data_IF_448808843603
#
_entry.id   IF_448808843603
#
_cell.length_a   1.000
_cell.length_b   1.000
_cell.length_c   1.000
_cell.angle_alpha   90.00
_cell.angle_beta   90.00
_cell.angle_gamma   90.00
#
_symmetry.space_group_name_H-M   'P 1'
#
loop_
_entity.id
_entity.type
_entity.pdbx_description
1 polymer ?
#
# COMPACT_ATOMS: atom_id res chain seq x y z
N UNK A 1 -8.56 5.63 1.27
CA UNK A 1 -8.23 4.63 2.25
C UNK A 1 -6.72 5.20 2.91
N UNK A 2 -6.94 4.52 4.12
CA UNK A 2 -5.65 4.41 4.95
C UNK A 2 -4.51 3.56 5.99
N UNK A 3 -5.55 1.86 4.94
CA UNK A 3 -4.75 1.39 5.36
C UNK A 3 -4.00 0.20 3.97
N UNK A 4 -3.25 -0.85 4.04
CA UNK A 4 -2.94 -1.67 3.09
C UNK A 4 -3.63 -3.05 3.66
N UNK A 5 -4.15 -3.76 3.06
CA UNK A 5 -5.07 -4.64 2.91
C UNK A 5 -3.97 -5.92 1.93
N UNK A 6 -4.26 -6.86 3.09
CA UNK A 6 -3.93 -8.50 2.59
C UNK A 6 -5.12 -9.52 2.55
N UNK A 7 -5.18 -9.80 1.48
CA UNK A 7 -6.40 -11.12 1.15
C UNK A 7 -5.71 -12.03 0.70
N UNK A 8 -5.84 -13.13 1.66
CA UNK A 8 -5.36 -14.76 1.74
C UNK A 8 -6.53 -15.65 1.61
N UNK A 9 -6.52 -16.57 0.16
CA UNK A 9 -7.44 -17.36 0.05
C UNK A 9 -6.80 -18.77 -0.08
N UNK A 10 -7.13 -19.54 0.45
CA UNK A 10 -6.76 -21.35 0.43
C UNK A 10 -7.58 -22.32 -0.08
N UNK A 11 -6.90 -23.14 -0.68
CA UNK A 11 -8.27 -24.34 -1.41
C UNK A 11 -9.33 -24.74 -0.61
N UNK A 12 -8.71 -24.82 0.68
CA UNK A 12 -9.37 -24.99 1.61
C UNK A 12 -9.74 -24.37 3.24
N UNK A 13 -10.70 -24.62 3.94
CA UNK A 13 -10.61 -23.72 5.12
C UNK A 13 -9.57 -23.64 5.61
N UNK A 14 -9.09 -22.46 6.26
CA UNK A 14 -8.59 -22.19 7.29
C UNK A 14 -8.46 -23.25 8.79
N UNK A 15 -7.40 -24.10 8.78
CA UNK A 15 -7.50 -25.09 10.07
C UNK A 15 -7.36 -23.79 11.05
N UNK A 16 -8.16 -24.19 12.31
CA UNK A 16 -7.46 -23.48 13.37
C UNK A 16 -6.45 -23.26 14.06
N UNK A 17 -6.07 -22.78 14.64
CA UNK A 17 -4.27 -22.07 15.29
C UNK A 17 -4.60 -23.22 16.15
N UNK A 18 -2.86 -23.95 16.11
CA UNK A 18 -3.03 -25.11 17.39
C UNK A 18 -2.38 -24.00 18.86
N UNK A 19 -2.36 -24.69 19.93
CA UNK A 19 -2.24 -23.60 20.88
C UNK A 19 -0.91 -23.42 20.44
N UNK A 20 -0.37 -21.98 21.06
CA UNK A 20 0.97 -21.65 21.36
C UNK A 20 1.48 -21.30 19.73
N UNK A 21 1.45 -22.00 18.79
CA UNK A 21 1.87 -21.79 17.40
C UNK A 21 2.08 -20.78 16.79
N UNK A 22 3.70 -20.35 16.32
CA UNK A 22 3.86 -19.03 16.00
C UNK A 22 3.78 -18.82 14.27
N UNK A 23 3.83 -20.23 13.74
CA UNK A 23 3.92 -20.16 12.35
C UNK A 23 2.43 -20.74 11.47
N UNK A 24 1.60 -20.20 12.45
CA UNK A 24 0.11 -20.36 11.13
C UNK A 24 -0.14 -18.85 11.07
N UNK A 25 -0.88 -19.38 9.19
CA UNK A 25 -0.77 -18.35 8.33
C UNK A 25 -0.01 -17.04 8.68
N UNK A 26 1.37 -16.87 8.40
CA UNK A 26 2.00 -15.93 8.36
C UNK A 26 2.22 -15.25 7.28
N UNK A 27 2.36 -13.90 7.42
CA UNK A 27 2.51 -13.13 6.07
C UNK A 27 3.99 -12.16 6.45
N UNK A 28 4.97 -12.09 5.56
CA UNK A 28 6.40 -11.53 5.77
C UNK A 28 5.91 -10.22 4.26
N UNK A 29 6.60 -9.32 4.85
CA UNK A 29 6.51 -8.17 4.07
C UNK A 29 7.52 -7.06 4.07
N UNK A 30 8.17 -6.65 3.06
CA UNK A 30 8.90 -5.60 3.60
C UNK A 30 8.48 -4.35 2.47
N UNK A 31 8.37 -3.66 2.73
CA UNK A 31 7.62 -2.08 2.19
C UNK A 31 8.93 -0.83 2.04
N UNK A 32 8.77 -0.10 0.54
CA UNK A 32 9.64 0.74 0.41
C UNK A 32 8.70 2.21 -0.09
N UNK A 33 9.32 3.44 -0.10
CA UNK A 33 8.72 4.51 -1.28
C UNK A 33 9.12 4.43 -2.59
N UNK A 34 8.19 4.07 -3.73
CA UNK A 34 8.95 3.80 -5.43
C UNK A 34 10.06 4.45 -5.70
N UNK A 35 10.62 5.88 -4.82
CA UNK A 35 11.68 6.26 -5.56
C UNK A 35 12.92 5.97 -4.34
N UNK A 36 12.66 5.27 -3.66
CA UNK A 36 13.68 4.61 -2.95
C UNK A 36 14.52 3.19 -3.03
N UNK A 37 15.26 2.79 -3.07
CA UNK A 37 15.77 1.63 -2.78
C UNK A 37 15.07 0.98 -1.49
N UNK A 38 15.06 -0.45 -1.25
CA UNK A 38 14.65 -1.03 0.05
C UNK A 38 15.73 -0.28 1.26
N UNK A 39 14.36 0.29 2.02
CA UNK A 39 15.07 0.80 3.37
C UNK A 39 16.16 0.24 3.82
N UNK A 40 17.30 0.86 4.37
CA UNK A 40 17.73 0.74 5.60
C UNK A 40 17.62 -0.27 6.83
N UNK A 41 16.29 -0.37 6.65
CA UNK A 41 15.45 -1.00 7.97
C UNK A 41 16.30 -2.57 7.81
N UNK A 42 16.13 -3.16 8.98
CA UNK A 42 16.69 -4.34 9.54
C UNK A 42 15.22 -5.43 8.58
N UNK A 43 16.18 -6.45 8.39
CA UNK A 43 15.70 -7.32 7.92
C UNK A 43 15.92 -8.81 7.86
N UNK A 44 14.98 -9.92 8.27
CA UNK A 44 15.32 -11.40 7.71
C UNK A 44 14.91 -11.69 5.95
N UNK A 45 15.93 -12.62 5.64
CA UNK A 45 15.66 -13.10 4.55
C UNK A 45 15.15 -11.91 3.30
N UNK A 46 14.82 -10.38 3.22
CA UNK A 46 14.74 -9.52 2.65
C UNK A 46 13.27 -9.19 3.21
N UNK A 47 12.42 -9.31 3.95
CA UNK A 47 11.52 -8.98 4.94
C UNK A 47 11.52 -8.26 6.38
N UNK A 48 10.66 -7.03 6.49
CA UNK A 48 10.77 -5.92 7.47
C UNK A 48 9.72 -6.79 8.51
N UNK A 49 8.70 -7.30 8.03
CA UNK A 49 7.70 -7.20 8.70
C UNK A 49 6.92 -8.79 8.44
N UNK A 50 6.48 -8.95 9.90
CA UNK A 50 5.53 -10.51 9.64
C UNK A 50 4.20 -9.87 10.33
N UNK A 51 3.26 -10.34 9.96
CA UNK A 51 1.93 -10.38 10.57
C UNK A 51 1.94 -11.93 10.96
N UNK A 52 0.40 -11.79 12.13
CA UNK A 52 0.15 -12.86 12.29
C UNK A 52 1.18 -13.94 13.25
N UNK A 53 2.10 -13.64 13.70
CA UNK A 53 2.80 -14.95 14.25
C UNK A 53 2.17 -14.94 16.10
N UNK A 54 1.71 -13.97 16.27
CA UNK A 54 1.31 -13.59 17.84
C UNK A 54 -0.10 -12.88 17.33
N UNK A 55 -1.13 -13.94 17.20
CA UNK A 55 -3.12 -13.73 17.17
C UNK A 55 -3.24 -13.70 18.15
N UNK A 56 -4.30 -12.19 18.37
CA UNK A 56 -4.62 -11.51 20.11
C UNK A 56 -6.44 -12.47 20.18
N UNK A 57 -7.13 -12.31 19.00
CA UNK A 57 -8.22 -12.66 19.16
C UNK A 57 -8.86 -12.88 17.97
N UNK A 58 -10.24 -13.43 17.48
CA UNK A 58 -10.87 -13.52 16.29
C UNK A 58 -11.09 -11.98 15.18
N UNK A 59 -10.53 -10.84 16.05
CA UNK A 59 -10.63 -9.86 15.03
C UNK A 59 -8.95 -9.40 14.97
N UNK A 60 -7.93 -9.43 15.98
CA UNK A 60 -7.14 -8.46 15.96
C UNK A 60 -5.86 -9.79 15.92
N UNK A 61 -4.51 -9.39 14.94
CA UNK A 61 -3.31 -9.93 15.13
C UNK A 61 -2.02 -9.08 15.45
N UNK A 62 -1.25 -9.49 15.32
CA UNK A 62 0.31 -9.15 15.55
C UNK A 62 0.67 -8.54 14.31
N UNK A 63 1.00 -7.04 14.09
CA UNK A 63 2.09 -6.79 13.39
C UNK A 63 3.60 -6.61 13.94
N UNK A 64 4.57 -7.22 13.28
CA UNK A 64 5.90 -7.18 14.37
C UNK A 64 6.83 -6.67 13.48
N UNK A 65 8.06 -6.00 13.42
CA UNK A 65 9.23 -5.98 12.63
C UNK A 65 10.28 -6.50 13.35
N UNK A 66 10.95 -6.61 12.50
CA UNK A 66 12.65 -7.59 12.19
C UNK A 66 13.56 -6.28 13.35
N UNK A 67 13.86 -6.93 14.88
CA UNK A 67 14.67 -6.44 15.23
C UNK A 67 16.08 -6.34 15.34
N UNK A 68 16.60 -7.19 14.58
CA UNK A 68 18.02 -7.03 14.17
C UNK A 68 18.19 -7.38 12.95
N UNK A 69 19.34 -6.50 12.08
CA UNK A 69 19.57 -7.20 10.67
C UNK A 69 19.68 -9.08 10.99
N UNK A 70 18.98 -9.59 9.35
CA UNK A 70 19.46 -10.19 9.33
C UNK A 70 19.24 -11.59 10.29
N UNK A 71 18.41 -11.27 11.17
CA UNK A 71 17.71 -12.51 12.47
C UNK A 71 16.51 -12.48 12.22
N UNK A 72 15.98 -14.10 12.64
CA UNK A 72 14.55 -14.10 12.71
C UNK A 72 13.87 -13.43 14.18
N UNK A 73 14.40 -12.61 14.77
CA UNK A 73 14.07 -11.75 15.84
C UNK A 73 12.91 -10.62 15.59
N UNK A 74 11.70 -10.38 15.84
CA UNK A 74 10.77 -9.91 15.97
C UNK A 74 10.64 -8.84 17.52
N UNK A 75 10.19 -7.50 17.37
CA UNK A 75 9.76 -6.61 17.94
C UNK A 75 8.10 -6.28 17.44
N UNK A 76 7.14 -6.04 18.52
CA UNK A 76 5.49 -5.54 18.48
C UNK A 76 5.80 -4.51 17.70
N UNK A 77 5.34 -4.20 16.83
CA UNK A 77 4.49 -2.61 16.42
C UNK A 77 3.34 -2.10 17.27
N UNK A 78 2.06 -2.81 16.42
CA UNK A 78 0.80 -2.83 17.08
C UNK A 78 0.04 -4.23 17.01
N UNK A 79 -1.06 -4.14 17.43
CA UNK A 79 -2.41 -4.85 16.81
C UNK A 79 -2.83 -4.64 15.91
N UNK A 80 -3.00 -5.56 14.72
CA UNK A 80 -4.43 -4.49 13.42
C UNK A 80 -5.07 -5.74 13.00
N UNK A 81 -6.46 -5.44 12.63
CA UNK A 81 -7.51 -6.30 12.36
C UNK A 81 -7.21 -7.49 10.84
N UNK A 82 -7.63 -8.08 12.01
CA UNK A 82 -7.75 -9.51 10.71
C UNK A 82 -8.77 -10.01 11.14
N UNK A 83 -9.02 -11.15 10.20
CA UNK A 83 -10.76 -11.93 10.37
C UNK A 83 -9.83 -13.01 9.60
N UNK A 84 -10.82 -14.18 9.87
CA UNK A 84 -10.66 -15.76 9.32
C UNK A 84 -12.01 -15.94 8.75
N UNK A 85 -12.38 -16.65 7.68
CA UNK A 85 -13.78 -16.90 7.06
C UNK A 85 -13.94 -17.70 6.53
N UNK A 86 -13.85 -19.38 7.14
CA UNK A 86 -14.02 -20.80 6.15
C UNK A 86 -12.31 -20.29 5.48
N UNK A 87 -12.19 -20.27 4.52
CA UNK A 87 -10.73 -20.42 3.71
C UNK A 87 -10.27 -18.85 3.72
N UNK A 88 -10.76 -17.84 3.73
CA UNK A 88 -10.13 -16.82 3.46
C UNK A 88 -9.29 -16.22 5.02
N UNK A 89 -8.37 -15.23 4.52
CA UNK A 89 -8.21 -14.56 6.00
C UNK A 89 -7.42 -12.99 4.82
N UNK A 90 -8.25 -12.03 5.78
CA UNK A 90 -8.04 -10.81 5.47
C UNK A 90 -7.33 -9.90 7.09
N UNK A 91 -6.22 -8.93 6.73
CA UNK A 91 -5.43 -8.36 7.21
C UNK A 91 -5.33 -6.68 6.71
N UNK A 92 -5.91 -6.50 7.77
CA UNK A 92 -5.42 -4.48 7.53
C UNK A 92 -4.37 -3.88 8.24
N UNK A 93 -3.80 -3.29 7.37
CA UNK A 93 -2.31 -2.85 8.16
C UNK A 93 -2.57 -0.97 7.78
N UNK A 94 -2.27 -0.36 9.04
CA UNK A 94 -2.44 1.16 8.72
C UNK A 94 -0.81 1.79 7.98
N UNK A 95 -1.06 2.47 6.97
CA UNK A 95 0.41 2.97 6.24
C UNK A 95 0.62 3.85 7.10
N UNK A 96 0.47 4.22 8.56
CA UNK A 96 1.12 5.29 9.53
C UNK A 96 2.32 4.48 9.98
N UNK A 97 1.77 3.29 10.39
CA UNK A 97 2.68 2.18 11.47
C UNK A 97 3.90 1.45 10.27
N UNK A 98 3.64 1.20 9.17
CA UNK A 98 5.12 1.58 8.00
C UNK A 98 5.47 2.26 7.52
N UNK A 99 5.09 3.77 8.23
CA UNK A 99 6.09 4.87 7.74
C UNK A 99 6.08 5.60 6.55
N UNK A 100 4.88 5.00 5.67
CA UNK A 100 5.25 5.04 3.77
C UNK A 100 3.58 6.05 3.98
N UNK A 101 3.72 6.51 2.53
CA UNK A 101 2.70 7.15 2.39
C UNK A 101 1.58 6.00 1.71
N UNK A 102 0.20 6.10 1.62
CA UNK A 102 -0.87 5.05 0.60
C UNK A 102 -0.60 5.11 -0.58
N UNK A 103 0.40 5.51 -1.22
CA UNK A 103 0.57 5.97 -2.72
C UNK A 103 2.14 6.01 -3.20
N UNK A 104 2.74 5.87 -4.14
CA UNK A 104 4.00 5.49 -4.72
C UNK A 104 4.82 4.72 -3.52
N UNK A 105 4.50 3.42 -3.55
CA UNK A 105 5.08 2.71 -2.78
C UNK A 105 5.11 1.11 -3.66
N UNK A 106 6.23 0.61 -2.82
CA UNK A 106 6.52 -0.98 -3.08
C UNK A 106 6.59 -2.23 -2.34
N UNK A 107 5.66 -3.12 -2.00
CA UNK A 107 5.72 -4.09 -1.43
C UNK A 107 6.20 -5.34 -2.14
N UNK A 108 7.19 -6.39 -1.43
CA UNK A 108 7.44 -7.46 -1.06
C UNK A 108 7.19 -8.11 -0.39
N UNK A 109 6.32 -9.04 -0.59
CA UNK A 109 5.20 -10.40 0.55
C UNK A 109 5.95 -11.70 -0.07
N UNK A 110 5.52 -12.38 0.98
CA UNK A 110 5.79 -14.21 0.99
C UNK A 110 4.19 -14.45 1.82
N UNK A 111 3.13 -14.99 1.86
CA UNK A 111 2.58 -16.09 3.26
C UNK A 111 2.95 -17.50 3.15
N UNK A 112 3.28 -17.82 4.39
CA UNK A 112 3.82 -19.19 4.87
C UNK A 112 2.42 -19.79 6.01
N UNK A 113 2.18 -20.91 5.93
CA UNK A 113 1.63 -21.63 7.27
C UNK A 113 2.09 -22.46 7.38
N UNK A 114 2.20 -23.33 8.62
CA UNK A 114 2.97 -24.26 9.47
C UNK A 114 4.11 -25.16 8.74
N UNK A 115 5.27 -24.07 8.55
CA UNK A 115 6.40 -24.24 8.75
C UNK A 115 7.01 -24.47 9.77
N UNK A 116 7.65 -25.70 10.36
CA UNK A 116 8.56 -26.22 11.40
C UNK A 116 9.92 -25.40 12.09
N UNK A 117 10.60 -25.02 11.11
CA UNK A 117 11.79 -24.05 11.30
C UNK A 117 11.25 -22.95 11.03
N UNK A 118 10.83 -22.20 11.24
CA UNK A 118 10.33 -21.13 10.82
C UNK A 118 11.55 -19.76 10.30
N UNK A 119 12.40 -19.72 10.76
CA UNK A 119 13.71 -19.17 10.83
C UNK A 119 14.85 -19.42 10.30
N UNK A 120 14.51 -20.72 9.58
CA UNK A 120 15.60 -20.93 8.43
C UNK A 120 14.64 -21.13 7.17
N UNK A 121 15.21 -20.02 6.07
CA UNK A 121 14.10 -20.12 4.81
C UNK A 121 14.31 -21.29 4.11
N UNK A 122 15.07 -21.99 4.39
CA UNK A 122 15.34 -23.11 3.82
C UNK A 122 14.04 -24.32 3.52
N UNK A 123 13.74 -24.23 5.15
CA UNK A 123 12.65 -25.03 5.45
C UNK A 123 11.17 -24.50 4.94
N UNK A 124 11.10 -23.56 4.17
CA UNK A 124 9.91 -22.85 3.08
C UNK A 124 9.83 -23.66 2.10
N UNK A 125 10.97 -24.90 1.56
CA UNK A 125 10.76 -25.78 0.68
C UNK A 125 10.43 -27.19 1.34
N UNK A 126 10.59 -27.02 2.78
CA UNK A 126 10.40 -29.05 2.74
C UNK A 126 9.28 -28.77 3.60
N UNK A 127 8.75 -27.88 4.46
CA UNK A 127 7.51 -28.24 5.56
C UNK A 127 6.60 -27.07 5.37
N UNK A 128 5.23 -27.07 5.52
CA UNK A 128 4.47 -26.78 5.51
C UNK A 128 3.95 -25.81 3.99
N UNK A 129 3.67 -24.62 4.14
CA UNK A 129 2.82 -24.35 2.75
C UNK A 129 4.00 -22.93 2.72
N UNK A 130 4.31 -22.72 1.62
CA UNK A 130 5.07 -21.03 1.36
C UNK A 130 4.33 -20.51 -0.07
N UNK A 131 3.69 -19.55 0.28
CA UNK A 131 3.12 -18.72 -1.42
C UNK A 131 3.98 -17.51 -1.44
N UNK A 132 4.81 -16.80 -2.72
CA UNK A 132 5.36 -18.17 -3.21
C UNK A 132 6.17 -18.94 -2.62
N UNK A 133 6.72 -20.24 -3.33
CA UNK A 133 7.43 -21.46 -2.62
C UNK A 133 9.16 -20.52 -2.06
N UNK A 134 9.52 -21.48 -1.39
CA UNK A 134 11.19 -21.05 -0.82
C UNK A 134 11.62 -19.47 -0.69
N UNK A 135 12.49 -19.33 -1.30
CA UNK A 135 13.16 -18.45 -1.63
C UNK A 135 12.50 -17.26 -2.79
N UNK A 136 11.68 -17.13 -3.18
CA UNK A 136 10.65 -16.71 -4.03
C UNK A 136 9.91 -15.20 -3.35
N UNK A 137 9.22 -14.18 -3.86
CA UNK A 137 8.57 -13.20 -3.63
C UNK A 137 7.84 -12.33 -4.13
N UNK A 138 6.23 -12.04 -4.06
CA UNK A 138 5.79 -11.13 -5.15
C UNK A 138 6.64 -10.05 -4.63
N UNK A 139 6.05 -9.24 -5.57
CA UNK A 139 6.32 -7.78 -5.51
C UNK A 139 5.04 -7.09 -6.10
N UNK A 140 4.22 -6.20 -5.58
CA UNK A 140 3.97 -5.02 -5.90
C UNK A 140 4.06 -3.77 -6.00
N UNK A 141 3.79 -2.73 -7.08
CA UNK A 141 4.04 -1.72 -7.13
C UNK A 141 2.63 -0.95 -7.11
N UNK A 142 2.01 0.00 -6.38
CA UNK A 142 1.47 1.38 -6.45
C UNK A 142 2.17 2.53 -7.33
N UNK A 143 1.52 2.68 -7.99
CA UNK A 143 2.07 4.04 -8.93
C UNK A 143 0.50 4.87 -8.27
N UNK A 144 0.90 6.37 -7.45
CA UNK A 144 -0.28 7.26 -7.33
C UNK A 144 -0.48 8.09 -9.01
N UNK A 145 -2.14 7.71 -9.26
CA UNK A 145 -2.53 8.07 -10.33
C UNK A 145 -1.99 9.57 -9.95
N UNK A 146 -1.14 9.88 -11.08
CA UNK A 146 -0.50 11.27 -11.62
C UNK A 146 -1.69 11.69 -12.20
N UNK A 147 -2.72 11.99 -11.63
CA UNK A 147 -3.49 13.77 -12.14
C UNK A 147 -2.83 14.08 -11.56
N UNK A 148 -1.84 14.96 -13.18
CA UNK A 148 -1.13 15.95 -13.15
C UNK A 148 -2.11 17.33 -12.66
N UNK A 149 -2.20 17.85 -11.42
CA UNK A 149 -3.30 19.25 -11.64
C UNK A 149 -1.61 19.77 -12.14
N UNK A 150 -2.34 20.30 -13.35
CA UNK A 150 -1.16 21.56 -14.09
C UNK A 150 -2.14 22.67 -12.82
N UNK A 151 -1.15 22.80 -12.13
CA UNK A 151 -1.15 24.21 -11.30
C UNK A 151 -0.26 25.29 -12.36
N UNK A 152 -1.58 26.09 -13.43
CA UNK A 152 -0.84 27.26 -14.61
C UNK A 152 -0.06 28.26 -13.20
N UNK A 153 1.24 28.53 -13.78
CA UNK A 153 1.68 29.58 -13.06
C UNK A 153 1.58 31.28 -12.93
N UNK A 154 1.91 31.73 -12.66
CA UNK A 154 1.19 33.15 -12.34
C UNK A 154 0.88 33.73 -13.75
N UNK A 155 2.07 33.34 -14.12
CA UNK A 155 2.14 34.25 -16.03
C UNK A 155 0.83 33.81 -16.58
N UNK A 156 0.76 32.39 -16.68
CA UNK A 156 -0.29 32.12 -17.67
C UNK A 156 -1.76 32.42 -17.10
N UNK A 157 -2.17 32.36 -15.68
CA UNK A 157 -2.88 32.72 -15.36
C UNK A 157 -3.51 34.16 -15.25
N UNK A 158 -2.28 35.55 -15.77
CA UNK A 158 -2.31 36.19 -16.27
C UNK A 158 -2.39 36.82 -17.32
N UNK A 159 -2.34 35.91 -18.29
CA UNK A 159 -2.40 36.18 -19.74
C UNK A 159 -3.59 35.41 -19.86
N UNK A 160 -4.37 34.31 -19.36
CA UNK A 160 -5.55 33.61 -19.57
C UNK A 160 -6.64 35.22 -19.00
N UNK A 161 -6.59 35.76 -17.80
CA UNK A 161 -7.04 36.76 -17.02
C UNK A 161 -7.06 38.28 -18.24
N UNK A 162 -6.02 38.50 -19.38
CA UNK A 162 -5.94 39.58 -20.00
C UNK A 162 -6.77 39.04 -21.40
N UNK A 163 -6.45 38.11 -21.93
CA UNK A 163 -7.69 37.29 -22.84
C UNK A 163 -8.71 37.71 -22.94
N UNK A 164 -9.13 37.06 -21.49
CA UNK A 164 -10.63 36.83 -21.31
C UNK A 164 -11.22 38.53 -21.02
N UNK A 165 -10.36 39.66 -20.54
CA UNK A 165 -10.95 40.79 -20.94
C UNK A 165 -10.98 41.37 -22.06
N UNK A 166 -9.69 40.90 -23.05
CA UNK A 166 -10.00 41.42 -24.74
C UNK A 166 -10.95 41.12 -25.42
N UNK A 167 -11.60 39.54 -24.82
CA UNK A 167 -12.63 39.24 -25.52
C UNK A 167 -13.67 39.78 -25.25
N UNK A 168 -14.32 39.79 -23.45
CA UNK A 168 -15.29 40.96 -23.02
C UNK A 168 -15.50 42.61 -23.52
N UNK A 169 -13.94 42.84 -23.67
CA UNK A 169 -14.36 44.40 -24.91
C UNK A 169 -14.44 43.97 -26.24
N UNK A 170 -13.57 43.83 -26.90
CA UNK A 170 -14.46 42.89 -28.30
C UNK A 170 -16.22 43.08 -28.86
N UNK A 171 -16.63 42.16 -27.76
CA UNK A 171 -18.18 42.14 -27.34
C UNK A 171 -19.12 42.85 -27.38
N UNK A 172 -18.18 43.79 -26.22
CA UNK A 172 -19.26 45.16 -25.55
C UNK A 172 -18.85 46.25 -27.15
N UNK A 173 -17.97 46.37 -28.31
CA UNK A 173 -17.71 47.20 -28.97
C UNK A 173 -18.65 46.44 -30.16
N UNK A 174 -18.19 45.65 -30.69
CA UNK A 174 -19.46 45.02 -31.38
C UNK A 174 -21.43 45.16 -31.13
N UNK A 175 -21.89 44.90 -29.72
CA UNK A 175 -22.90 45.24 -29.00
C UNK A 175 -23.13 46.88 -29.78
N UNK A 176 -22.32 47.69 -29.13
CA UNK A 176 -22.58 48.87 -29.00
C UNK A 176 -22.57 49.63 -30.65
N UNK A 177 -21.51 49.17 -31.57
CA UNK A 177 -22.06 49.41 -33.05
C UNK A 177 -23.13 48.57 -33.62
N UNK A 178 -23.49 47.22 -33.57
CA UNK A 178 -25.11 46.95 -33.91
C UNK A 178 -25.86 47.63 -32.99
N UNK A 179 -25.97 48.37 -31.61
CA UNK A 179 -26.90 48.69 -31.28
C UNK A 179 -27.33 50.44 -32.04
N UNK A 180 -25.96 51.36 -32.18
CA UNK A 180 -26.05 52.36 -32.92
C UNK A 180 -26.60 52.33 -34.29
N UNK A 181 -25.92 51.14 -35.12
CA UNK A 181 -26.65 50.99 -35.98
C UNK A 181 -28.06 50.83 -36.36
N UNK A 182 -28.54 49.88 -35.88
CA UNK A 182 -29.95 49.99 -35.78
C UNK A 182 -30.89 50.95 -35.37
N UNK A 183 -30.31 52.30 -34.63
CA UNK A 183 -31.15 52.91 -34.18
C UNK A 183 -30.93 54.33 -35.12
N UNK A 184 -30.39 54.41 -36.16
CA UNK A 184 -29.91 55.14 -37.42
C UNK A 184 -30.63 54.38 -38.70
N UNK A 185 -31.39 53.88 -38.37
CA UNK A 185 -32.42 52.66 -39.47
C UNK A 185 -33.55 53.19 -39.39
#
# INVERSE_FOLDING_TARGET
DTNLYFYLQTEEDIRPRRNGASNWMNLFFSVCEKSRDKTKAASWEGFQYVLNRMPVSEMLTSLERVRRDGEYVFERVQNVACSVQGNVMQIAVPFEALHIPAQDFRIDFKAADSVEREDDIMDYYVSGCAVPLGRLTYSYSAAGSAVAKTRLSLAERILLAIAGLMLMGAAAAFLYQYGTEKRMR
#
